data_IF_368649537267
#
_entry.id   IF_368649537267
#
_cell.length_a   1.000
_cell.length_b   1.000
_cell.length_c   1.000
_cell.angle_alpha   90.00
_cell.angle_beta   90.00
_cell.angle_gamma   90.00
#
_symmetry.space_group_name_H-M   'P 1'
#
loop_
_entity.id
_entity.type
_entity.pdbx_description
1 polymer ?
#
# COMPACT_ATOMS: atom_id res chain seq x y z
N UNK A 1 3.26 9.88 14.54
CA UNK A 1 2.73 9.02 13.37
C UNK A 1 4.13 8.54 13.79
N UNK A 2 4.17 7.31 13.67
CA UNK A 2 5.18 5.55 13.76
C UNK A 2 6.16 6.60 12.47
N UNK A 3 7.01 6.61 12.57
CA UNK A 3 7.91 6.81 11.28
C UNK A 3 8.70 5.85 10.46
N UNK A 4 8.38 6.30 9.15
CA UNK A 4 8.96 4.97 8.29
C UNK A 4 10.50 5.24 7.99
N UNK A 5 11.17 6.02 9.27
CA UNK A 5 12.45 5.82 9.21
C UNK A 5 13.57 4.86 8.86
N UNK A 6 14.39 4.71 8.52
CA UNK A 6 14.87 3.07 8.06
C UNK A 6 14.32 2.01 7.55
N UNK A 7 12.93 2.34 7.07
CA UNK A 7 12.49 1.21 6.40
C UNK A 7 12.56 1.31 4.83
N UNK A 8 12.83 0.02 3.70
CA UNK A 8 13.32 0.24 2.59
C UNK A 8 11.98 -0.01 1.80
N UNK A 9 12.31 1.31 0.66
CA UNK A 9 11.20 1.62 -0.67
C UNK A 9 10.86 0.63 -1.40
N UNK A 10 11.76 -0.31 -1.48
CA UNK A 10 11.61 -1.09 -2.55
C UNK A 10 10.70 -2.33 -1.66
N UNK A 11 10.92 -2.65 -0.70
CA UNK A 11 10.24 -3.92 0.08
C UNK A 11 8.75 -3.74 0.46
N UNK A 12 8.87 -2.10 0.69
CA UNK A 12 7.21 -1.49 1.34
C UNK A 12 6.88 -2.04 -0.23
N UNK A 13 7.62 -1.72 -1.67
CA UNK A 13 6.56 -1.63 -2.72
C UNK A 13 6.60 -3.10 -2.85
N UNK A 14 6.98 -3.90 -2.86
CA UNK A 14 6.85 -6.06 -2.99
C UNK A 14 5.91 -6.16 -1.86
N UNK A 15 5.63 -5.66 -0.84
CA UNK A 15 4.64 -6.00 -0.01
C UNK A 15 3.61 -5.56 -0.21
N UNK A 16 3.73 -4.28 -0.69
CA UNK A 16 1.95 -3.51 -0.90
C UNK A 16 1.50 -4.18 -2.09
N UNK A 17 2.34 -4.90 -3.26
CA UNK A 17 2.09 -5.74 -4.02
C UNK A 17 1.64 -6.53 -3.84
N UNK A 18 2.17 -7.94 -3.43
CA UNK A 18 1.83 -8.87 -3.25
C UNK A 18 0.53 -8.85 -1.64
N UNK A 19 0.85 -8.23 -0.93
CA UNK A 19 0.19 -8.40 -0.07
C UNK A 19 -1.46 -7.17 0.34
N UNK A 20 -0.95 -6.46 -0.33
CA UNK A 20 -1.78 -5.21 -0.79
C UNK A 20 -1.64 -4.37 0.76
N UNK A 21 -2.84 -3.52 0.80
CA UNK A 21 -3.03 -2.86 2.07
C UNK A 21 -2.86 -3.82 3.53
N UNK A 22 -3.06 -5.08 3.57
CA UNK A 22 -2.24 -5.84 4.74
C UNK A 22 -1.56 -5.94 4.88
N UNK A 23 -0.19 -5.96 3.96
CA UNK A 23 1.17 -5.94 4.36
C UNK A 23 1.52 -4.60 4.24
N UNK A 24 1.42 -3.87 3.89
CA UNK A 24 1.56 -2.73 4.03
C UNK A 24 1.37 -1.92 5.21
N UNK A 25 -0.12 -2.54 5.96
CA UNK A 25 -0.29 -2.24 7.50
C UNK A 25 0.57 -2.59 8.47
N UNK A 26 1.27 -4.17 8.36
CA UNK A 26 1.87 -4.77 9.29
C UNK A 26 3.35 -4.57 8.81
N UNK A 27 3.83 -4.08 7.31
CA UNK A 27 5.40 -3.41 7.20
C UNK A 27 5.52 -2.43 8.06
N UNK A 28 4.49 -1.01 7.92
CA UNK A 28 4.55 -0.24 8.48
C UNK A 28 4.38 0.36 9.81
N UNK A 29 3.75 -0.71 10.76
CA UNK A 29 3.27 -0.97 11.97
C UNK A 29 2.21 -0.14 12.01
N UNK A 30 1.00 0.17 10.84
CA UNK A 30 0.14 1.29 11.11
C UNK A 30 -0.99 0.95 10.39
N UNK A 31 -1.84 1.45 11.01
CA UNK A 31 -3.21 0.54 10.59
C UNK A 31 -4.33 1.58 9.76
N UNK A 32 -3.50 2.90 9.41
CA UNK A 32 -3.85 4.26 8.80
C UNK A 32 -3.67 3.79 7.09
N UNK A 33 -2.36 2.75 6.94
CA UNK A 33 -2.24 2.37 5.54
C UNK A 33 -2.84 1.15 5.43
N UNK A 34 -3.71 0.67 6.56
CA UNK A 34 -4.57 -0.62 5.86
C UNK A 34 -5.57 0.41 4.84
N UNK A 35 -6.27 1.27 5.65
CA UNK A 35 -7.81 1.34 5.15
C UNK A 35 -7.32 2.23 3.66
N UNK A 36 -5.98 2.87 3.54
CA UNK A 36 -6.04 4.00 2.38
C UNK A 36 -5.77 2.96 0.61
N UNK A 37 -4.90 2.44 0.92
CA UNK A 37 -4.88 1.56 -0.40
C UNK A 37 -6.13 -0.08 -0.40
N UNK A 38 -6.59 -0.21 0.72
CA UNK A 38 -7.81 -1.10 0.79
C UNK A 38 -8.59 -0.65 0.01
N UNK A 39 -9.49 0.43 0.79
CA UNK A 39 -10.50 1.70 0.25
C UNK A 39 -10.62 1.94 -1.66
N UNK A 40 -9.30 2.05 -1.75
CA UNK A 40 -8.70 2.38 -3.28
C UNK A 40 -8.98 1.09 -4.25
N UNK A 41 -8.40 -0.26 -3.90
CA UNK A 41 -8.59 -1.37 -4.38
C UNK A 41 -10.09 -1.63 -4.13
N UNK A 42 -10.75 -1.50 -3.17
CA UNK A 42 -12.15 -1.73 -3.49
C UNK A 42 -12.80 -0.84 -4.02
N UNK A 43 -12.84 0.42 -4.53
CA UNK A 43 -13.41 0.93 -5.02
C UNK A 43 -13.00 1.04 -6.65
N UNK A 44 -11.81 0.81 -6.92
CA UNK A 44 -11.26 0.21 -8.38
C UNK A 44 -12.07 -1.66 -8.74
N UNK A 45 -11.69 -1.99 -7.46
CA UNK A 45 -12.60 -3.39 -7.67
C UNK A 45 -14.34 -3.30 -7.90
N UNK A 46 -14.93 -2.69 -7.31
CA UNK A 46 -16.20 -2.58 -7.71
C UNK A 46 -16.25 -1.81 -8.87
N UNK A 47 -15.35 0.08 -9.20
CA UNK A 47 -15.93 -0.27 -10.88
C UNK A 47 -15.15 -0.94 -11.92
N UNK A 48 -14.26 -1.93 -11.97
CA UNK A 48 -13.32 -1.98 -12.73
C UNK A 48 -13.12 -3.32 -12.74
N UNK A 49 -14.19 -4.56 -12.00
CA UNK A 49 -14.11 -5.44 -11.80
C UNK A 49 -12.39 -6.35 -11.85
N UNK A 50 -12.05 -7.28 -12.66
CA UNK A 50 -11.23 -7.87 -11.78
C UNK A 50 -9.66 -7.21 -12.74
N UNK A 51 -9.71 -6.09 -13.61
CA UNK A 51 -8.64 -5.06 -13.79
C UNK A 51 -8.51 -3.97 -12.41
N UNK A 52 -9.78 -3.95 -11.91
CA UNK A 52 -9.18 -3.18 -10.62
C UNK A 52 -8.63 -3.79 -9.45
N UNK A 53 -8.64 -5.13 -9.36
CA UNK A 53 -7.55 -5.64 -8.32
C UNK A 53 -6.26 -5.61 -9.03
N UNK A 54 -5.86 -5.58 -10.14
CA UNK A 54 -4.25 -5.32 -10.15
C UNK A 54 -4.08 -3.87 -10.28
N UNK A 55 -5.18 -2.84 -10.40
CA UNK A 55 -5.22 -1.85 -10.40
C UNK A 55 -4.60 -1.25 -8.83
N UNK A 56 -5.48 -1.78 -7.71
CA UNK A 56 -5.53 -1.55 -6.24
C UNK A 56 -4.36 -2.13 -6.07
N UNK A 57 -3.76 -3.25 -6.65
CA UNK A 57 -2.30 -4.07 -5.98
C UNK A 57 -0.98 -2.88 -6.81
N UNK A 58 -1.31 -2.33 -7.79
CA UNK A 58 -0.05 -0.73 -8.18
C UNK A 58 -0.17 0.17 -7.14
N UNK A 59 -1.17 0.32 -7.27
CA UNK A 59 -1.73 1.96 -6.26
C UNK A 59 -0.90 1.31 -4.45
N UNK A 60 -1.28 0.08 -4.18
CA UNK A 60 -0.96 -0.17 -2.60
C UNK A 60 0.81 -0.19 -3.01
N UNK A 61 1.28 -0.65 -4.09
CA UNK A 61 3.06 -0.41 -3.99
C UNK A 61 3.10 0.72 -4.15
N UNK A 62 2.54 1.47 -4.40
CA UNK A 62 3.18 3.00 -5.31
C UNK A 62 2.55 4.07 -3.97
N UNK A 63 1.60 3.30 -3.08
CA UNK A 63 1.59 4.11 -1.50
C UNK A 63 2.57 3.89 -0.61
N UNK A 64 3.03 2.90 -0.40
CA UNK A 64 4.02 2.43 -0.02
C UNK A 64 5.57 2.98 -0.12
N UNK A 65 5.99 3.00 -1.53
CA UNK A 65 7.07 3.55 -1.85
C UNK A 65 7.26 4.70 -1.62
N UNK A 66 6.06 6.04 -2.32
CA UNK A 66 5.83 7.42 -2.30
C UNK A 66 5.82 7.56 -0.25
N UNK A 67 5.71 6.73 0.37
CA UNK A 67 5.34 6.79 2.32
C UNK A 67 7.02 6.83 3.30
N UNK A 68 7.37 5.59 2.03
CA UNK A 68 8.91 5.71 2.75
C UNK A 68 9.86 7.03 2.55
N UNK A 69 9.26 7.39 1.31
CA UNK A 69 10.06 8.62 0.45
C UNK A 69 9.86 9.81 1.62
N UNK A 70 8.56 10.28 1.78
CA UNK A 70 7.75 10.96 2.20
C UNK A 70 8.23 10.86 4.11
N UNK A 71 9.05 10.19 4.47
CA UNK A 71 9.55 10.08 5.51
C UNK A 71 10.58 9.49 5.69
N UNK A 72 11.30 9.92 4.92
CA UNK A 72 13.05 10.49 4.91
C UNK A 72 12.60 11.82 4.90
#
# INVERSE_FOLDING_TARGET
MPSAKGKDAGVACIVGFIFGGIGLAIYFRNVADLFLPLAVSLALGIMAGGIGVLAGALVAALWGYFRVQLSQ
#
